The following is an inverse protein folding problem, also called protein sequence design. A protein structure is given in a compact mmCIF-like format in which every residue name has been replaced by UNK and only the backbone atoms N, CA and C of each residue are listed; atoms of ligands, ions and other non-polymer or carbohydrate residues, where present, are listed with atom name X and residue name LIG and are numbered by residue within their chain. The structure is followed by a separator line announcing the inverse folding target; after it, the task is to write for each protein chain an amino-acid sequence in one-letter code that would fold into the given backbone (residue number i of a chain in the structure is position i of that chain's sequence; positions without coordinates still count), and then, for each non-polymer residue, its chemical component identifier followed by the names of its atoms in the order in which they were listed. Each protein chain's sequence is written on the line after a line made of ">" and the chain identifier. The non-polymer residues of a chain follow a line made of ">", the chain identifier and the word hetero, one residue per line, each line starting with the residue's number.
data_IF_904138406487
#
_entry.id   IF_904138406487
#
_cell.length_a   1.000
_cell.length_b   1.000
_cell.length_c   1.000
_cell.angle_alpha   90.00
_cell.angle_beta   90.00
_cell.angle_gamma   90.00
#
_symmetry.space_group_name_H-M   'P 1'
#
loop_
_entity.id
_entity.type
_entity.pdbx_description
1 polymer ?
#
# COMPACT_ATOMS: atom_id res chain seq x y z
N UNK A 1 17.12 6.24 1.16
CA UNK A 1 16.96 6.60 3.45
C UNK A 1 15.45 5.99 3.83
N UNK A 2 15.47 5.89 4.86
CA UNK A 2 14.32 5.46 5.57
C UNK A 2 13.45 6.84 5.94
N UNK A 3 12.27 7.04 5.35
CA UNK A 3 11.15 7.78 5.84
C UNK A 3 10.21 7.96 6.27
N UNK A 4 9.53 8.79 7.32
CA UNK A 4 8.55 8.31 8.30
C UNK A 4 7.51 8.19 7.35
N UNK A 5 6.50 6.96 7.91
CA UNK A 5 5.48 6.51 7.05
C UNK A 5 4.07 7.82 7.90
N UNK A 6 3.43 8.04 6.81
CA UNK A 6 2.20 8.29 6.75
C UNK A 6 1.05 7.65 7.70
N UNK A 7 0.40 8.30 8.58
CA UNK A 7 -0.83 7.92 9.45
C UNK A 7 -2.26 8.47 8.27
N UNK A 8 -3.01 6.89 8.94
CA UNK A 8 -4.43 7.89 8.41
C UNK A 8 -5.02 9.31 9.30
N UNK A 9 -5.60 9.66 8.04
CA UNK A 9 -5.45 11.27 8.10
C UNK A 9 -5.06 12.70 7.72
N UNK A 10 -3.66 11.83 7.31
CA UNK A 10 -2.57 13.03 6.29
C UNK A 10 -3.29 13.07 5.08
N UNK A 11 -3.29 14.63 5.01
CA UNK A 11 -3.92 14.61 3.47
C UNK A 11 -3.62 13.83 2.47
N UNK A 12 -2.30 13.67 2.06
CA UNK A 12 -1.66 12.96 0.71
C UNK A 12 -2.10 11.39 1.08
N UNK A 13 -2.37 11.07 1.87
CA UNK A 13 -3.37 9.60 1.48
C UNK A 13 -4.50 9.50 1.19
N UNK A 14 -5.21 10.95 1.00
CA UNK A 14 -6.95 10.54 1.02
C UNK A 14 -6.97 11.78 -0.10
N UNK A 15 -5.78 11.66 -0.89
CA UNK A 15 -6.32 12.24 -2.30
C UNK A 15 -5.76 11.89 -3.48
N UNK A 16 -5.98 11.22 -4.75
CA UNK A 16 -5.34 10.68 -6.21
C UNK A 16 -4.24 11.40 -6.03
N UNK A 17 -3.12 10.02 -6.19
CA UNK A 17 -1.49 10.88 -6.54
C UNK A 17 -1.14 11.51 -7.90
N UNK A 18 -0.72 11.99 -8.13
CA UNK A 18 -0.10 12.84 -9.78
C UNK A 18 0.45 11.64 -10.50
N UNK A 19 0.26 11.33 -11.54
CA UNK A 19 0.89 10.88 -12.51
C UNK A 19 2.61 11.55 -12.61
N UNK A 20 3.37 10.28 -12.43
CA UNK A 20 4.66 10.92 -12.96
C UNK A 20 5.28 11.41 -14.37
N UNK A 21 5.49 12.51 -14.66
CA UNK A 21 5.39 13.21 -16.48
C UNK A 21 7.17 13.19 -16.15
N UNK A 22 7.96 13.10 -15.34
CA UNK A 22 9.27 13.15 -15.33
C UNK A 22 9.80 11.93 -14.87
N UNK A 23 10.78 11.54 -15.47
CA UNK A 23 11.61 10.20 -14.89
C UNK A 23 13.36 10.18 -14.90
N UNK A 24 13.66 11.36 -13.80
CA UNK A 24 14.79 12.04 -13.33
C UNK A 24 15.42 11.42 -11.92
N UNK A 25 16.49 11.94 -11.50
CA UNK A 25 17.07 11.86 -10.60
C UNK A 25 16.03 11.76 -9.09
N UNK A 26 15.10 12.65 -8.91
CA UNK A 26 14.55 12.77 -7.48
C UNK A 26 13.79 11.63 -7.75
N UNK A 27 13.13 11.26 -8.74
CA UNK A 27 12.34 9.53 -9.16
C UNK A 27 12.73 8.99 -8.85
N UNK A 28 14.19 8.25 -9.07
CA UNK A 28 14.60 7.40 -8.46
C UNK A 28 15.25 7.22 -7.14
N UNK A 29 15.53 8.34 -6.64
CA UNK A 29 15.46 8.41 -5.32
C UNK A 29 14.24 8.38 -4.34
N UNK A 30 13.13 8.75 -4.69
CA UNK A 30 11.86 8.72 -4.17
C UNK A 30 11.92 7.13 -4.03
N UNK A 31 12.16 6.43 -5.22
CA UNK A 31 12.05 5.13 -5.26
C UNK A 31 12.70 4.18 -4.51
N UNK A 32 14.07 4.44 -4.44
CA UNK A 32 15.43 3.65 -3.30
C UNK A 32 14.80 4.27 -1.93
N UNK A 33 14.16 4.93 -1.55
CA UNK A 33 14.02 5.83 -0.62
C UNK A 33 12.40 4.69 -0.04
N UNK A 34 11.99 4.64 -1.05
CA UNK A 34 10.46 3.75 -1.00
C UNK A 34 11.16 1.91 -0.16
N UNK A 35 11.41 1.32 -1.04
CA UNK A 35 12.67 0.60 -0.90
C UNK A 35 13.11 0.22 0.86
N UNK A 36 13.96 1.26 0.80
CA UNK A 36 14.20 1.41 2.17
C UNK A 36 13.85 1.33 3.61
N UNK A 37 11.87 1.81 2.92
CA UNK A 37 11.77 2.15 4.36
C UNK A 37 10.97 0.98 4.29
N UNK A 38 10.20 0.57 3.17
CA UNK A 38 9.80 -1.19 3.29
C UNK A 38 10.61 -2.28 3.45
N UNK A 39 11.60 -2.27 3.59
CA UNK A 39 12.70 -3.09 4.12
C UNK A 39 12.83 -2.76 5.73
N UNK A 40 12.59 -1.76 5.85
CA UNK A 40 13.08 -1.42 6.99
C UNK A 40 11.52 -1.64 8.00
N UNK A 41 10.79 -1.28 7.40
CA UNK A 41 9.24 -1.66 8.14
C UNK A 41 8.97 -2.90 7.80
N UNK A 42 8.14 -3.89 8.43
CA UNK A 42 7.57 -5.33 7.88
C UNK A 42 6.35 -5.07 6.97
N UNK A 43 6.83 -4.44 5.53
CA UNK A 43 6.41 -4.33 4.51
C UNK A 43 6.97 -4.88 3.26
N UNK A 44 5.38 -5.53 2.58
CA UNK A 44 5.89 -6.51 1.40
C UNK A 44 5.30 -5.35 0.37
N UNK A 45 4.79 -4.28 0.77
CA UNK A 45 4.40 -3.13 -0.38
C UNK A 45 4.36 -1.59 0.56
N UNK A 46 4.69 -0.52 -0.64
CA UNK A 46 4.71 1.20 -0.24
C UNK A 46 4.62 1.28 -1.14
N UNK A 47 3.57 2.60 -0.93
CA UNK A 47 3.16 3.49 -1.53
C UNK A 47 3.87 4.74 -1.61
N UNK A 48 4.34 5.94 -2.56
CA UNK A 48 4.65 7.10 -2.41
C UNK A 48 4.26 7.79 -1.70
N UNK A 49 2.62 7.97 -1.72
CA UNK A 49 1.61 9.18 -0.82
C UNK A 49 1.73 8.09 1.18
N UNK A 50 2.54 7.12 0.94
CA UNK A 50 2.79 6.46 2.58
C UNK A 50 3.94 7.84 2.79
N UNK A 51 5.02 7.69 1.87
CA UNK A 51 5.58 8.67 2.43
C UNK A 51 6.16 10.15 2.17
N UNK A 52 4.75 10.49 2.03
CA UNK A 52 4.46 11.94 1.99
C UNK A 52 4.69 12.59 0.32
N UNK A 53 4.80 11.44 -0.81
CA UNK A 53 4.91 11.76 -1.82
C UNK A 53 4.06 11.52 -2.78
N UNK A 54 3.19 12.84 -3.29
CA UNK A 54 1.86 12.69 -4.01
C UNK A 54 2.08 12.22 -5.57
N UNK A 55 2.77 11.37 -5.53
CA UNK A 55 2.80 10.56 -7.02
C UNK A 55 2.23 9.10 -7.24
N UNK A 56 2.23 8.86 -8.25
CA UNK A 56 1.68 7.33 -8.67
C UNK A 56 2.80 6.33 -9.06
N UNK A 57 3.56 5.79 -7.70
CA UNK A 57 4.56 4.91 -7.72
C UNK A 57 4.20 4.49 -6.65
N UNK A 58 4.65 2.80 -6.92
CA UNK A 58 4.94 2.05 -5.35
C UNK A 58 5.94 0.97 -5.84
N UNK A 59 6.62 0.32 -4.52
CA UNK A 59 7.15 -0.54 -4.73
C UNK A 59 6.52 -1.82 -3.73
N UNK A 60 7.31 -2.93 -4.29
CA UNK A 60 6.49 -4.25 -3.84
C UNK A 60 7.60 -5.61 -3.59
N UNK A 61 7.62 -6.03 -2.11
CA UNK A 61 8.72 -7.15 -2.55
C UNK A 61 7.54 -8.81 -1.92
N UNK A 62 7.69 -9.63 -2.71
CA UNK A 62 7.10 -10.55 -2.24
C UNK A 62 7.19 -12.03 -3.11
N UNK A 63 8.07 -12.96 -1.90
CA UNK A 63 8.30 -14.11 -2.70
C UNK A 63 7.35 -14.97 -3.63
N UNK A 64 7.68 -15.90 -4.47
CA UNK A 64 6.97 -16.57 -4.82
C UNK A 64 6.64 -18.09 -4.23
N UNK A 65 6.32 -19.24 -4.82
CA UNK A 65 6.19 -20.33 -4.21
C UNK A 65 7.44 -21.23 -3.87
N UNK A 66 8.25 -20.74 -4.41
CA UNK A 66 9.96 -21.30 -4.73
C UNK A 66 10.75 -20.43 -3.59
N UNK A 67 10.35 -19.63 -2.82
CA UNK A 67 10.67 -18.29 -2.47
C UNK A 67 12.04 -17.51 -2.99
N UNK A 68 11.45 -17.46 -4.48
CA UNK A 68 11.94 -16.53 -5.39
C UNK A 68 11.93 -14.95 -5.34
N UNK A 69 12.80 -14.22 -5.17
CA UNK A 69 12.28 -12.72 -4.73
C UNK A 69 11.72 -12.32 -5.87
N UNK A 70 10.60 -11.78 -6.07
CA UNK A 70 9.60 -11.17 -6.60
C UNK A 70 9.44 -9.67 -5.84
N UNK A 71 10.52 -8.75 -7.09
CA UNK A 71 10.84 -7.23 -6.27
C UNK A 71 10.55 -6.36 -7.24
N UNK A 72 9.92 -4.97 -7.13
CA UNK A 72 10.19 -4.16 -8.29
C UNK A 72 9.38 -3.37 -8.11
N UNK A 73 9.19 -2.20 -8.93
CA UNK A 73 8.57 -0.85 -8.88
C UNK A 73 7.50 -0.58 -9.78
N UNK A 74 5.95 -0.23 -9.70
CA UNK A 74 5.45 0.45 -10.89
C UNK A 74 4.69 1.59 -10.82
N UNK A 75 5.22 2.64 -11.77
CA UNK A 75 4.59 4.18 -11.75
C UNK A 75 3.51 3.90 -12.99
N UNK A 76 2.97 5.00 -12.84
CA UNK A 76 1.36 5.19 -13.52
C UNK A 76 0.70 4.23 -13.89
N UNK A 77 0.30 3.06 -12.62
CA UNK A 77 -0.40 1.91 -12.74
C UNK A 77 -2.07 2.22 -13.07
N UNK A 78 -2.24 1.22 -14.11
CA UNK A 78 -3.40 0.43 -13.96
C UNK A 78 -3.41 -0.87 -13.48
N UNK A 79 -5.24 -0.98 -13.43
CA UNK A 79 -5.39 -2.14 -12.45
C UNK A 79 -6.74 -2.88 -12.96
N UNK A 80 -6.63 -4.22 -12.99
CA UNK A 80 -8.16 -4.46 -13.25
C UNK A 80 -7.95 -5.95 -12.62
N UNK A 81 -9.13 -6.65 -12.35
CA UNK A 81 -9.71 -7.35 -11.26
C UNK A 81 -10.06 -8.35 -11.61
N UNK A 82 -10.81 -9.80 -10.95
CA UNK A 82 -11.52 -10.37 -10.95
C UNK A 82 -12.27 -9.83 -10.22
N UNK A 83 -14.20 -10.45 -10.31
CA UNK A 83 -15.39 -9.82 -9.68
C UNK A 83 -14.92 -10.21 -8.36
N UNK A 84 -15.41 -9.86 -7.17
CA UNK A 84 -15.48 -10.22 -6.15
C UNK A 84 -16.61 -11.31 -5.64
N UNK A 85 -15.54 -12.36 -4.84
CA UNK A 85 -16.57 -13.25 -4.41
C UNK A 85 -17.73 -12.90 -3.55
N UNK A 86 -19.11 -13.36 -3.79
CA UNK A 86 -20.14 -13.16 -2.91
C UNK A 86 -19.93 -13.50 -1.51
N UNK A 87 -20.17 -12.64 -0.14
CA UNK A 87 -20.64 -13.10 1.32
C UNK A 87 -19.25 -12.22 1.97
N UNK A 88 -18.96 -12.40 3.44
CA UNK A 88 -18.17 -11.67 4.18
C UNK A 88 -17.01 -12.27 4.29
N UNK A 89 -15.81 -11.39 3.78
CA UNK A 89 -14.26 -11.62 4.33
C UNK A 89 -14.08 -12.71 5.02
N UNK A 90 -13.17 -13.50 5.13
CA UNK A 90 -12.93 -14.70 5.79
C UNK A 90 -11.82 -13.61 6.78
N UNK A 91 -12.08 -13.84 7.86
CA UNK A 91 -11.03 -13.23 8.88
C UNK A 91 -9.93 -13.95 9.22
N UNK A 92 -9.35 -15.05 8.73
CA UNK A 92 -8.61 -15.46 8.82
C UNK A 92 -7.11 -15.62 7.56
N UNK A 93 -8.18 -16.01 6.46
CA UNK A 93 -7.41 -15.76 4.90
C UNK A 93 -7.31 -14.20 4.79
N UNK A 94 -8.47 -13.44 4.76
CA UNK A 94 -8.34 -12.12 4.24
C UNK A 94 -7.95 -10.62 4.86
N UNK A 95 -7.25 -10.86 6.09
CA UNK A 95 -7.11 -10.03 6.87
C UNK A 95 -5.60 -9.09 6.43
N UNK A 96 -6.12 -8.28 6.16
CA UNK A 96 -4.82 -7.49 5.80
C UNK A 96 -4.42 -6.18 7.04
N UNK A 97 -3.23 -5.63 7.00
CA UNK A 97 -2.98 -4.70 7.83
C UNK A 97 -2.26 -3.67 6.23
N UNK A 98 -1.65 -2.26 7.48
CA UNK A 98 -1.40 -1.41 6.50
C UNK A 98 -0.64 -0.86 7.23
N UNK A 99 0.81 -0.65 6.79
CA UNK A 99 1.55 0.62 7.29
C UNK A 99 1.39 2.16 7.29
N UNK A 100 0.12 2.64 7.45
CA UNK A 100 -0.39 3.99 7.43
C UNK A 100 -1.47 3.44 8.19
N UNK A 101 -1.45 2.46 9.04
CA UNK A 101 -2.57 2.15 9.95
C UNK A 101 -2.25 0.91 10.35
N UNK A 102 -0.92 1.16 11.24
CA UNK A 102 -0.12 0.62 11.73
C UNK A 102 -0.52 -0.48 13.69
N UNK A 103 -0.47 -1.65 13.20
CA UNK A 103 -0.47 -2.50 14.35
C UNK A 103 -2.20 -2.95 14.00
N UNK A 104 -2.82 -3.11 13.41
CA UNK A 104 -4.23 -3.15 13.42
C UNK A 104 -4.69 -4.36 11.63
N UNK A 105 -5.43 -5.28 11.97
CA UNK A 105 -5.61 -6.03 10.53
C UNK A 105 -6.96 -6.34 10.79
N UNK A 106 -7.72 -5.98 9.54
CA UNK A 106 -8.98 -6.55 9.11
C UNK A 106 -9.04 -6.97 8.10
N UNK A 107 -10.03 -8.00 8.18
CA UNK A 107 -10.78 -8.90 7.14
C UNK A 107 -11.26 -8.12 5.48
N UNK A 108 -11.09 -7.61 4.38
CA UNK A 108 -11.45 -7.22 3.34
C UNK A 108 -11.28 -8.34 2.35
N UNK A 109 -12.37 -8.33 1.66
CA UNK A 109 -12.52 -8.77 0.29
C UNK A 109 -11.73 -8.09 -1.13
N UNK A 110 -11.01 -9.20 -1.88
CA UNK A 110 -10.36 -8.26 -2.98
C UNK A 110 -10.48 -9.52 -4.10
N UNK A 111 -10.30 -8.63 -5.44
CA UNK A 111 -10.34 -9.74 -6.59
C UNK A 111 -8.82 -10.78 -6.16
N UNK A 112 -9.42 -12.16 -6.59
CA UNK A 112 -8.43 -13.24 -6.46
C UNK A 112 -7.80 -13.19 -7.40
N UNK A 113 -7.31 -12.03 -8.94
CA UNK A 113 -6.71 -12.00 -9.54
C UNK A 113 -6.40 -10.97 -10.08
N UNK A 114 -5.24 -10.69 -10.49
CA UNK A 114 -5.17 -9.54 -11.34
C UNK A 114 -4.51 -9.05 -12.28
N UNK A 115 -4.59 -8.13 -13.33
CA UNK A 115 -3.74 -7.43 -14.11
C UNK A 115 -3.41 -6.57 -13.78
N UNK A 116 -1.97 -6.03 -13.31
CA UNK A 116 -1.57 -4.60 -13.19
C UNK A 116 -0.89 -4.33 -14.57
N UNK A 117 -0.35 -2.84 -15.03
CA UNK A 117 0.52 -2.69 -16.22
C UNK A 117 0.51 -0.82 -15.59
N UNK A 118 2.25 -0.76 -16.00
CA UNK A 118 2.40 0.84 -15.71
C UNK A 118 3.98 0.79 -16.51
N UNK A 119 4.68 1.32 -15.98
CA UNK A 119 6.03 1.36 -16.50
C UNK A 119 6.67 1.16 -15.23
N UNK A 120 8.38 0.89 -15.74
CA UNK A 120 9.77 0.77 -14.35
C UNK A 120 10.22 2.05 -14.41
N UNK A 121 11.50 2.30 -13.76
CA UNK A 121 12.05 4.02 -13.73
C UNK A 121 12.71 4.01 -15.07
N UNK A 122 12.86 3.03 -16.19
CA UNK A 122 13.81 3.59 -17.63
C UNK A 122 12.45 3.54 -18.37
N UNK A 123 11.10 3.64 -17.84
CA UNK A 123 10.37 4.19 -18.61
C UNK A 123 9.70 2.32 -19.68
N UNK A 124 10.37 1.19 -19.37
CA UNK A 124 9.96 0.20 -19.76
C UNK A 124 8.67 -0.20 -19.40
N UNK A 125 7.58 -1.00 -20.21
CA UNK A 125 6.49 -1.28 -19.86
C UNK A 125 6.44 -2.80 -19.02
N UNK A 126 5.26 -2.54 -17.71
CA UNK A 126 5.81 -3.60 -17.24
C UNK A 126 4.21 -4.02 -17.00
N UNK A 127 4.15 -5.18 -16.85
CA UNK A 127 2.42 -5.90 -16.73
C UNK A 127 3.19 -7.26 -15.89
N UNK A 128 2.01 -7.19 -14.90
CA UNK A 128 2.30 -8.45 -13.98
C UNK A 128 0.97 -9.04 -13.54
N UNK A 129 0.33 -10.32 -13.65
CA UNK A 129 -0.67 -10.75 -13.68
C UNK A 129 -0.48 -11.92 -12.27
N UNK A 130 -1.12 -11.04 -11.41
CA UNK A 130 -1.15 -12.04 -9.72
C UNK A 130 -2.05 -12.78 -9.23
N UNK A 131 -2.58 -13.70 -8.55
CA UNK A 131 -3.06 -14.26 -7.88
C UNK A 131 -3.05 -14.26 -6.27
N UNK A 132 -3.85 -14.46 -5.63
CA UNK A 132 -4.23 -14.67 -4.38
C UNK A 132 -3.31 -13.21 -3.68
N UNK A 133 -2.64 -13.69 -2.08
CA UNK A 133 -2.00 -13.15 -1.81
C UNK A 133 -0.96 -11.83 -2.73
N UNK A 134 -0.41 -12.48 -3.64
CA UNK A 134 0.10 -11.08 -4.36
C UNK A 134 -0.83 -10.10 -5.98
N UNK A 135 -1.86 -10.96 -5.48
CA UNK A 135 -2.58 -10.26 -6.29
C UNK A 135 -3.55 -8.69 -5.54
N UNK A 136 -3.54 -9.58 -3.88
CA UNK A 136 -4.22 -8.69 -2.78
C UNK A 136 -3.10 -7.10 -2.57
N UNK A 137 -1.91 -7.31 -2.10
CA UNK A 137 -1.09 -6.46 -2.49
C UNK A 137 -0.84 -5.43 -3.63
N UNK A 138 -1.06 -6.29 -4.44
CA UNK A 138 -1.28 -4.54 -5.97
C UNK A 138 -2.83 -4.41 -5.50
N UNK A 139 -3.30 -4.80 -5.53
CA UNK A 139 -5.05 -3.74 -4.86
C UNK A 139 -5.06 -2.85 -4.06
N UNK A 140 -4.11 -3.36 -2.78
CA UNK A 140 -3.74 -2.32 -1.45
C UNK A 140 -2.77 -1.36 -1.92
N UNK A 141 -2.18 -1.34 -2.66
CA UNK A 141 -0.82 -0.46 -3.14
C UNK A 141 -1.53 0.49 -4.37
N UNK A 142 -2.36 -0.20 -5.14
CA UNK A 142 -3.37 0.55 -5.70
C UNK A 142 -4.41 1.59 -5.68
N UNK A 143 -4.58 1.24 -4.48
CA UNK A 143 -5.90 2.25 -3.79
C UNK A 143 -5.18 3.13 -2.87
N UNK A 144 -3.81 2.81 -2.74
CA UNK A 144 -3.38 4.07 -1.70
C UNK A 144 -2.83 5.21 -3.13
N UNK A 145 -2.76 4.84 -4.75
CA UNK A 145 -2.90 6.00 -5.25
C UNK A 145 -4.14 6.68 -5.75
N UNK A 146 -4.84 6.29 -5.26
CA UNK A 146 -6.41 6.52 -5.78
C UNK A 146 -6.72 7.53 -4.49
N UNK A 147 -5.82 7.43 -3.28
CA UNK A 147 -6.40 8.39 -2.06
C UNK A 147 -7.02 7.29 -0.99
N UNK A 148 -7.12 6.12 -1.20
CA UNK A 148 -7.77 4.77 -0.79
C UNK A 148 -7.25 4.41 0.18
N UNK A 149 -7.40 3.68 1.54
CA UNK A 149 -7.02 3.17 2.18
C UNK A 149 -7.49 2.11 2.84
N UNK A 150 -7.36 0.93 3.02
CA UNK A 150 -8.25 -0.42 3.11
C UNK A 150 -9.27 -0.36 4.37
N UNK A 151 -9.13 0.80 5.24
CA UNK A 151 -10.02 0.63 6.24
C UNK A 151 -11.24 1.47 5.86
N UNK A 152 -11.17 2.53 4.69
CA UNK A 152 -12.41 2.93 4.09
C UNK A 152 -13.39 1.84 2.89
N UNK A 153 -12.37 1.02 3.11
CA UNK A 153 -13.15 -0.53 2.21
C UNK A 153 -14.13 -1.60 2.90
N UNK A 154 -13.56 -1.72 4.13
CA UNK A 154 -14.29 -2.37 5.27
C UNK A 154 -15.93 -2.14 5.33
N UNK A 155 -16.14 -3.24 6.03
CA UNK A 155 -17.71 -3.91 6.73
C UNK A 155 -17.72 -2.64 7.48
N UNK A 156 -19.46 -2.44 7.53
CA UNK A 156 -19.92 -1.12 8.54
C UNK A 156 -19.49 -1.66 10.25
N UNK A 157 -19.21 -2.95 10.47
CA UNK A 157 -18.93 -3.13 12.00
C UNK A 157 -17.32 -3.20 12.05
N UNK A 158 -16.54 -3.26 11.34
CA UNK A 158 -14.74 -3.33 11.09
C UNK A 158 -14.72 -1.96 10.99
N UNK A 159 -15.32 -1.50 10.29
CA UNK A 159 -14.88 0.15 10.43
C UNK A 159 -15.45 1.19 11.24
N UNK A 160 -16.15 0.80 12.39
CA UNK A 160 -16.53 1.52 13.32
C UNK A 160 -15.38 1.19 14.07
N UNK A 161 -15.04 -0.25 14.37
CA UNK A 161 -13.60 -0.69 15.12
C UNK A 161 -12.27 0.29 15.02
N UNK A 162 -12.39 -0.04 13.59
CA UNK A 162 -11.12 1.08 13.25
C UNK A 162 -11.44 2.57 13.49
N UNK A 163 -12.41 2.98 13.38
CA UNK A 163 -12.63 4.45 13.97
C UNK A 163 -12.38 4.68 15.41
N UNK A 164 -12.86 3.98 16.43
CA UNK A 164 -12.75 3.71 17.70
C UNK A 164 -10.98 3.66 17.87
N UNK A 165 -10.34 2.58 17.17
CA UNK A 165 -8.58 2.45 17.39
C UNK A 165 -7.96 3.83 16.61
N UNK A 166 -8.60 4.68 15.77
CA UNK A 166 -8.29 5.73 15.24
C UNK A 166 -8.39 7.05 16.22
N UNK A 167 -9.64 7.09 17.29
CA UNK A 167 -9.65 8.25 17.84
C UNK A 167 -8.93 7.97 19.74
N UNK A 168 -8.63 6.65 19.61
CA UNK A 168 -7.61 6.14 21.16
C UNK A 168 -6.74 6.27 20.59
N UNK A 169 -5.90 6.12 19.61
CA UNK A 169 -4.79 6.82 18.96
C UNK A 169 -4.14 8.22 19.44
N UNK A 170 -5.67 9.03 18.37
CA UNK A 170 -5.12 10.32 18.33
C UNK A 170 -4.89 10.26 16.86
N UNK A 171 -5.59 9.62 15.94
CA UNK A 171 -4.68 9.38 14.47
C UNK A 171 -6.27 10.35 13.81
N UNK A 172 -6.22 10.18 12.85
CA UNK A 172 -7.25 10.85 11.85
C UNK A 172 -6.80 12.69 11.91
N UNK A 173 -5.44 12.83 11.59
CA UNK A 173 -5.18 14.13 12.04
C UNK A 173 -4.20 14.65 11.28
N UNK A 174 -3.64 16.04 10.38
CA UNK A 174 -2.20 15.93 9.37
C UNK A 174 -1.70 15.54 10.22
N UNK A 175 -0.20 15.58 9.65
CA UNK A 175 1.01 15.17 10.12
C UNK A 175 1.52 14.16 10.90
N UNK A 176 0.74 13.00 11.51
CA UNK A 176 1.04 12.19 12.14
C UNK A 176 1.58 11.07 11.25
N UNK A 177 2.81 10.63 11.36
CA UNK A 177 3.66 9.71 11.46
C UNK A 177 4.47 8.78 12.24
N UNK A 178 5.16 7.91 12.08
CA UNK A 178 5.93 7.24 12.55
C UNK A 178 7.32 6.60 11.62
N UNK A 179 8.49 6.37 12.17
CA UNK A 179 9.86 6.05 11.73
C UNK A 179 10.35 4.75 11.96
N UNK A 180 9.87 3.76 10.99
CA UNK A 180 10.43 2.30 10.80
C UNK A 180 11.83 2.17 11.53
N UNK A 181 12.03 1.56 12.88
CA UNK A 181 13.16 1.00 12.92
C UNK A 181 13.12 2.00 14.34
N UNK A 182 13.13 3.11 14.65
CA UNK A 182 12.61 3.76 15.46
C UNK A 182 11.57 3.87 16.56
N UNK A 183 10.43 3.68 15.66
CA UNK A 183 8.87 3.69 16.34
C UNK A 183 8.70 2.38 16.40
N UNK A 184 8.35 1.48 17.12
CA UNK A 184 7.80 0.66 17.23
C UNK A 184 6.13 0.19 16.92
N UNK A 185 5.44 0.89 15.52
CA UNK A 185 3.81 0.36 16.18
C UNK A 185 3.30 -0.50 15.25
N UNK A 186 4.15 -1.69 14.74
CA UNK A 186 3.60 -2.91 14.33
C UNK A 186 4.09 -3.74 15.05
N UNK A 187 4.97 -3.55 16.11
CA UNK A 187 4.85 -4.76 16.90
C UNK A 187 3.88 -5.34 18.06
#
# INVERSE_FOLDING_TARGET
>A
MIRPIRIYGDPVLHQRAAEVEVFDQELRDTVQDLFDTMDKAPGVGLAAPQIGVGLRVFVYSYPDDDDNPRRGVVINPTLSHTPLEPGDADEELESEGCLSFPGERFALKRGDRVVIEGVDLDQNPVRIEAEGWFARIFQHEFDHLNGIIYVDKLSFDSRTEAFEVMEELGWNKPGVSWLPGTDNLED
#
